data_IF_799848830779
#
_entry.id   IF_799848830779
#
_cell.length_a   1.000
_cell.length_b   1.000
_cell.length_c   1.000
_cell.angle_alpha   90.00
_cell.angle_beta   90.00
_cell.angle_gamma   90.00
#
_symmetry.space_group_name_H-M   'P 1'
#
loop_
_entity.id
_entity.type
_entity.pdbx_description
1 polymer ?
#
# COMPACT_ATOMS: atom_id res chain seq x y z
N UNK A 1 1.41 -48.71 -56.97
CA UNK A 1 1.76 -47.76 -57.35
C UNK A 1 0.34 -46.61 -57.03
N UNK A 2 -0.82 -46.67 -57.86
CA UNK A 2 -2.19 -45.79 -57.76
C UNK A 2 -2.56 -45.45 -56.40
N UNK A 3 -2.80 -46.56 -55.35
CA UNK A 3 -2.85 -46.23 -54.36
C UNK A 3 -2.56 -45.52 -53.61
N UNK A 4 -0.97 -45.90 -53.43
CA UNK A 4 -0.06 -45.03 -52.67
C UNK A 4 -0.49 -43.60 -53.25
N UNK A 5 -0.68 -42.77 -54.60
CA UNK A 5 -1.00 -41.57 -54.97
C UNK A 5 -2.33 -41.25 -54.45
N UNK A 6 -3.07 -41.77 -54.27
CA UNK A 6 -4.85 -41.31 -54.00
C UNK A 6 -4.80 -41.11 -52.29
N UNK A 7 -4.16 -41.84 -51.70
CA UNK A 7 -3.45 -41.63 -50.28
C UNK A 7 -3.16 -40.44 -50.38
N UNK A 8 -1.94 -40.18 -50.89
CA UNK A 8 -1.20 -39.56 -50.36
C UNK A 8 -2.10 -37.77 -50.99
N UNK A 9 -3.04 -37.58 -51.85
CA UNK A 9 -3.39 -36.85 -52.47
C UNK A 9 -4.94 -36.83 -51.45
N UNK A 10 -5.42 -37.49 -50.78
CA UNK A 10 -6.37 -37.33 -49.72
C UNK A 10 -5.84 -36.91 -48.49
N UNK A 11 -4.67 -37.27 -47.65
CA UNK A 11 -3.88 -36.33 -47.02
C UNK A 11 -3.43 -35.17 -47.32
N UNK A 12 -2.62 -34.78 -48.69
CA UNK A 12 -2.59 -33.38 -48.93
C UNK A 12 -3.85 -32.73 -48.41
N UNK A 13 -5.12 -33.23 -49.07
CA UNK A 13 -6.25 -32.30 -48.77
C UNK A 13 -6.76 -31.95 -47.44
N UNK A 14 -6.62 -33.62 -46.53
CA UNK A 14 -7.03 -32.89 -45.30
C UNK A 14 -6.09 -32.36 -44.86
N UNK A 15 -4.64 -31.56 -44.92
CA UNK A 15 -3.62 -30.89 -44.43
C UNK A 15 -3.93 -29.96 -44.91
N UNK A 16 -4.49 -29.31 -45.95
CA UNK A 16 -5.09 -28.10 -46.60
C UNK A 16 -6.28 -27.66 -45.66
N UNK A 17 -7.28 -28.34 -45.89
CA UNK A 17 -8.53 -28.47 -44.69
C UNK A 17 -8.11 -28.05 -43.48
N UNK A 18 -7.25 -28.92 -43.01
CA UNK A 18 -6.87 -28.57 -41.37
C UNK A 18 -6.70 -27.14 -41.20
N UNK A 19 -5.70 -26.93 -42.21
CA UNK A 19 -4.90 -25.49 -42.23
C UNK A 19 -5.78 -24.60 -42.54
N UNK A 20 -6.48 -24.70 -43.37
CA UNK A 20 -7.46 -23.62 -43.80
C UNK A 20 -8.58 -23.59 -42.39
N UNK A 21 -8.83 -24.19 -41.59
CA UNK A 21 -9.68 -24.05 -40.62
C UNK A 21 -8.80 -23.68 -39.17
N UNK A 22 -7.98 -23.92 -39.01
CA UNK A 22 -7.09 -23.36 -38.11
C UNK A 22 -6.35 -21.97 -38.64
N UNK A 23 -6.96 -21.56 -39.76
CA UNK A 23 -6.66 -20.09 -40.01
C UNK A 23 -8.14 -18.86 -39.70
N UNK A 24 -8.87 -20.14 -40.01
CA UNK A 24 -10.34 -18.89 -39.60
C UNK A 24 -10.72 -19.27 -37.74
N UNK A 25 -9.50 -19.73 -37.38
CA UNK A 25 -9.80 -19.60 -35.17
C UNK A 25 -8.53 -18.47 -34.83
N UNK A 26 -9.48 -17.68 -34.70
CA UNK A 26 -9.04 -16.63 -33.47
C UNK A 26 -8.16 -17.16 -32.10
N UNK A 27 -6.88 -17.22 -32.24
CA UNK A 27 -6.38 -17.67 -31.26
C UNK A 27 -5.63 -16.60 -30.10
N UNK A 28 -6.45 -15.58 -29.69
CA UNK A 28 -6.34 -14.99 -28.67
C UNK A 28 -7.16 -15.46 -27.79
N UNK A 29 -6.81 -15.05 -26.74
CA UNK A 29 -7.44 -15.26 -25.26
C UNK A 29 -7.53 -13.54 -24.18
N UNK A 30 -8.47 -13.76 -23.69
CA UNK A 30 -8.23 -12.66 -22.53
C UNK A 30 -9.08 -13.26 -21.29
N UNK A 31 -8.55 -14.15 -20.03
CA UNK A 31 -9.43 -14.34 -18.76
C UNK A 31 -9.36 -13.54 -18.26
N UNK A 32 -10.29 -13.03 -17.25
CA UNK A 32 -10.15 -12.51 -16.17
C UNK A 32 -11.44 -12.74 -15.01
N UNK A 33 -10.26 -12.86 -13.82
CA UNK A 33 -11.62 -12.71 -12.31
C UNK A 33 -11.18 -11.72 -11.40
N UNK A 34 -12.70 -11.23 -11.38
CA UNK A 34 -12.16 -10.17 -10.03
C UNK A 34 -12.58 -10.65 -8.81
N UNK A 35 -12.73 -9.91 -7.58
CA UNK A 35 -13.02 -10.03 -5.94
C UNK A 35 -12.91 -8.73 -5.54
N UNK A 36 -13.62 -8.54 -4.67
CA UNK A 36 -13.92 -7.69 -3.47
C UNK A 36 -12.76 -8.01 -2.34
N UNK A 37 -12.04 -7.05 -2.40
CA UNK A 37 -11.03 -7.32 -0.77
C UNK A 37 -11.50 -5.87 0.01
N UNK A 38 -11.85 -6.40 1.35
CA UNK A 38 -12.08 -5.27 2.13
C UNK A 38 -10.57 -4.58 2.54
N UNK A 39 -9.78 -4.38 1.79
CA UNK A 39 -8.69 -3.35 2.21
C UNK A 39 -8.56 -1.80 1.13
N UNK A 40 -7.77 -1.49 1.63
CA UNK A 40 -7.08 -0.19 0.58
C UNK A 40 -6.16 -0.86 -0.66
N UNK A 41 -6.28 0.18 -1.73
CA UNK A 41 -5.37 -0.18 -3.06
C UNK A 41 -4.08 -0.12 -2.44
N UNK A 42 -3.40 0.58 -1.76
CA UNK A 42 -1.67 0.69 -1.96
C UNK A 42 -2.10 -0.91 -1.03
N UNK A 43 -2.48 -1.74 0.12
CA UNK A 43 -2.14 -2.60 0.93
C UNK A 43 -2.23 -3.71 -0.60
N UNK A 44 -3.13 -3.82 -1.18
CA UNK A 44 -2.75 -4.96 -2.12
C UNK A 44 -1.82 -4.70 -3.34
N UNK A 45 -1.45 -3.27 -3.69
CA UNK A 45 -0.60 -3.46 -4.70
C UNK A 45 0.80 -3.71 -3.97
N UNK A 46 0.95 -3.29 -2.70
CA UNK A 46 1.92 -3.74 -1.85
C UNK A 46 2.57 -5.07 -1.85
N UNK A 47 1.08 -5.70 -1.67
CA UNK A 47 1.68 -7.57 -1.56
C UNK A 47 1.78 -7.92 -2.49
N UNK A 48 1.48 -7.37 -3.67
CA UNK A 48 0.89 -8.31 -5.43
C UNK A 48 2.38 -7.57 -5.77
N UNK A 49 2.84 -6.69 -5.56
CA UNK A 49 4.40 -6.04 -6.39
C UNK A 49 5.65 -6.72 -5.52
N UNK A 50 5.37 -7.41 -5.19
CA UNK A 50 7.05 -8.64 -4.25
C UNK A 50 6.39 -9.87 -4.22
N UNK A 51 7.22 -10.40 -5.57
CA UNK A 51 7.07 -11.95 -5.93
C UNK A 51 7.27 -12.66 -4.42
N UNK A 52 7.83 -12.37 -3.20
CA UNK A 52 8.37 -13.12 -2.55
C UNK A 52 7.07 -13.53 -1.19
N UNK A 53 6.23 -12.22 -1.61
CA UNK A 53 4.58 -12.52 -0.83
C UNK A 53 3.66 -13.48 -1.71
N UNK A 54 3.99 -13.92 -3.03
CA UNK A 54 2.88 -14.91 -3.85
C UNK A 54 3.21 -16.20 -2.97
N UNK A 55 4.46 -16.71 -2.98
CA UNK A 55 4.41 -18.22 -1.83
C UNK A 55 3.52 -18.29 -0.84
N UNK A 56 2.72 -17.12 -0.43
CA UNK A 56 2.10 -17.56 0.97
C UNK A 56 0.39 -17.47 -0.01
N UNK A 57 0.12 -17.48 -1.10
CA UNK A 57 -1.38 -17.35 -1.65
C UNK A 57 -1.59 -17.94 -3.04
N UNK A 58 -0.02 -18.17 -3.71
CA UNK A 58 -0.28 -18.51 -4.98
C UNK A 58 -1.09 -20.08 -5.03
N UNK A 59 -2.03 -20.00 -6.03
CA UNK A 59 -3.12 -21.66 -5.91
C UNK A 59 -2.06 -22.55 -6.41
N UNK A 60 -1.39 -22.13 -7.64
CA UNK A 60 0.08 -23.23 -8.57
C UNK A 60 0.63 -24.30 -7.06
N UNK A 61 0.47 -23.42 -5.73
CA UNK A 61 1.10 -24.72 -4.32
C UNK A 61 0.41 -25.05 -4.07
N UNK A 62 -0.73 -25.19 -4.35
CA UNK A 62 -1.78 -26.20 -3.52
C UNK A 62 -1.98 -27.28 -4.95
N UNK A 63 -1.97 -27.23 -6.13
CA UNK A 63 -2.04 -28.01 -7.09
C UNK A 63 -0.61 -29.07 -7.22
N UNK A 64 0.95 -28.16 -6.65
CA UNK A 64 1.91 -28.59 -6.87
C UNK A 64 3.01 -28.13 -6.21
N UNK A 65 2.78 -29.00 -5.13
CA UNK A 65 3.81 -28.72 -3.84
C UNK A 65 5.16 -29.25 -4.32
N UNK A 66 5.67 -29.38 -5.34
CA UNK A 66 6.99 -29.56 -5.55
C UNK A 66 7.84 -28.80 -6.59
N UNK A 67 6.91 -27.54 -6.78
CA UNK A 67 7.44 -26.31 -7.11
C UNK A 67 8.22 -25.43 -5.94
N UNK A 68 9.64 -25.12 -6.59
CA UNK A 68 10.57 -24.65 -6.24
C UNK A 68 10.77 -23.24 -7.13
N UNK A 69 10.73 -21.82 -6.23
CA UNK A 69 10.26 -20.85 -6.62
C UNK A 69 12.08 -20.13 -6.88
N UNK A 70 12.72 -19.57 -7.90
CA UNK A 70 13.91 -18.88 -7.52
C UNK A 70 14.21 -17.56 -7.83
N UNK A 71 13.91 -16.63 -7.08
CA UNK A 71 14.24 -15.05 -6.57
C UNK A 71 15.18 -14.80 -7.69
N UNK A 72 15.21 -13.69 -8.48
CA UNK A 72 16.11 -12.44 -9.11
C UNK A 72 16.79 -11.56 -7.65
N UNK A 73 17.52 -10.70 -7.71
CA UNK A 73 18.19 -9.97 -7.10
C UNK A 73 16.70 -8.75 -6.94
N UNK A 74 16.08 -8.76 -8.00
CA UNK A 74 14.94 -7.88 -7.90
C UNK A 74 13.96 -8.96 -7.70
N UNK A 75 13.10 -8.29 -6.88
CA UNK A 75 11.96 -9.35 -6.64
C UNK A 75 10.78 -8.08 -6.74
N UNK A 76 10.77 -6.85 -6.97
CA UNK A 76 9.94 -5.75 -6.51
C UNK A 76 9.79 -4.67 -7.71
N UNK A 77 8.67 -4.07 -8.23
CA UNK A 77 8.20 -3.59 -9.03
C UNK A 77 8.58 -3.53 -10.44
N UNK A 78 9.16 -2.59 -11.28
CA UNK A 78 9.26 -2.71 -12.94
C UNK A 78 10.56 -3.39 -12.74
N UNK A 79 10.70 -4.45 -13.73
CA UNK A 79 12.05 -5.19 -13.87
C UNK A 79 12.13 -6.56 -12.22
N UNK A 80 11.41 -6.57 -11.91
CA UNK A 80 11.18 -7.70 -10.79
C UNK A 80 10.59 -8.78 -11.23
N UNK A 81 11.47 -10.16 -10.69
CA UNK A 81 11.33 -11.10 -11.40
C UNK A 81 11.92 -12.64 -10.31
N UNK A 82 11.04 -13.43 -10.91
CA UNK A 82 11.20 -15.20 -10.51
C UNK A 82 11.38 -15.72 -11.52
N UNK A 83 11.74 -17.11 -11.35
CA UNK A 83 11.62 -18.51 -12.14
C UNK A 83 11.17 -19.68 -11.41
N UNK A 84 10.48 -20.55 -11.63
CA UNK A 84 9.92 -21.63 -11.48
C UNK A 84 10.44 -23.02 -11.61
N UNK A 85 10.27 -23.76 -10.73
CA UNK A 85 10.23 -25.40 -11.65
C UNK A 85 9.75 -26.46 -10.86
N UNK A 86 8.85 -27.36 -11.20
CA UNK A 86 7.75 -28.19 -10.60
C UNK A 86 7.63 -29.54 -11.12
N UNK A 87 6.84 -30.71 -10.70
CA UNK A 87 6.28 -31.51 -11.83
C UNK A 87 6.02 -31.50 -13.09
N UNK A 88 5.48 -30.17 -13.50
CA UNK A 88 4.18 -29.91 -14.36
C UNK A 88 4.78 -28.98 -15.42
N UNK A 89 6.50 -28.33 -14.87
CA UNK A 89 7.10 -27.82 -15.73
C UNK A 89 7.61 -26.50 -15.23
N UNK A 90 8.08 -25.57 -15.77
CA UNK A 90 8.81 -24.65 -15.47
C UNK A 90 8.34 -23.51 -15.92
N UNK A 91 9.06 -22.20 -15.85
CA UNK A 91 8.76 -20.86 -16.14
C UNK A 91 9.53 -20.01 -16.19
N UNK A 92 9.08 -18.17 -16.01
CA UNK A 92 9.28 -17.20 -15.54
C UNK A 92 8.47 -16.30 -15.49
N UNK A 93 8.23 -15.34 -14.36
CA UNK A 93 7.99 -13.95 -14.35
C UNK A 93 8.08 -12.82 -14.09
N UNK A 94 8.20 -11.74 -14.76
CA UNK A 94 8.32 -10.30 -14.77
C UNK A 94 7.88 -9.50 -14.78
N UNK A 95 7.87 -8.39 -13.98
CA UNK A 95 6.94 -7.10 -13.88
C UNK A 95 7.22 -6.63 -14.98
N UNK A 96 6.81 -5.70 -16.15
CA UNK A 96 6.86 -4.59 -16.93
C UNK A 96 6.38 -3.37 -17.09
N UNK A 97 5.55 -3.21 -16.11
CA UNK A 97 5.09 -2.11 -15.42
C UNK A 97 4.34 -1.96 -14.27
N UNK A 98 4.56 -0.99 -13.90
CA UNK A 98 3.88 -0.53 -12.36
C UNK A 98 3.20 0.55 -12.91
N UNK A 99 1.83 1.05 -12.27
CA UNK A 99 1.27 2.70 -11.97
C UNK A 99 0.56 2.01 -10.78
N UNK A 100 1.39 2.77 -9.62
CA UNK A 100 1.08 2.63 -8.22
C UNK A 100 -0.45 3.39 -7.81
N UNK A 101 -1.48 2.83 -6.81
CA UNK A 101 -1.62 1.47 -6.90
C UNK A 101 -2.57 0.62 -7.88
N UNK A 102 -2.92 1.41 -8.67
CA UNK A 102 -3.49 0.90 -9.84
C UNK A 102 -3.84 -0.14 -10.50
N UNK A 103 -2.56 -0.50 -10.91
CA UNK A 103 -2.14 -1.37 -11.66
C UNK A 103 -0.42 -1.97 -12.03
N UNK A 104 -0.46 -3.27 -12.47
CA UNK A 104 0.48 -4.14 -12.34
C UNK A 104 0.64 -4.82 -13.52
N UNK A 105 1.44 -5.28 -14.59
CA UNK A 105 1.76 -5.34 -16.02
C UNK A 105 2.92 -5.93 -15.98
N UNK A 106 2.85 -7.58 -16.50
CA UNK A 106 4.20 -8.44 -15.94
C UNK A 106 3.87 -9.58 -17.41
N UNK A 107 5.31 -10.38 -17.54
CA UNK A 107 5.11 -11.33 -18.40
C UNK A 107 5.06 -12.74 -18.08
N UNK A 108 4.28 -13.41 -18.53
CA UNK A 108 4.63 -15.23 -17.95
C UNK A 108 5.30 -15.81 -19.11
N UNK A 109 6.31 -16.32 -19.10
CA UNK A 109 7.14 -17.44 -20.09
C UNK A 109 6.92 -19.01 -19.03
N UNK A 110 6.07 -19.67 -19.94
CA UNK A 110 6.06 -21.11 -19.57
C UNK A 110 7.22 -21.83 -20.49
N UNK A 111 7.97 -22.62 -20.14
CA UNK A 111 8.63 -23.37 -21.30
C UNK A 111 8.42 -24.86 -21.52
N UNK A 112 8.21 -24.60 -22.52
CA UNK A 112 7.46 -26.22 -23.31
C UNK A 112 8.36 -26.99 -24.20
N UNK A 113 8.01 -28.33 -24.61
CA UNK A 113 8.94 -28.43 -25.73
C UNK A 113 8.90 -28.25 -26.74
N UNK A 114 7.79 -27.15 -26.98
CA UNK A 114 7.59 -27.04 -28.12
C UNK A 114 8.42 -25.48 -28.46
N UNK A 115 9.36 -25.01 -27.83
CA UNK A 115 9.73 -23.47 -27.14
C UNK A 115 8.71 -22.68 -26.10
N UNK A 116 9.06 -21.33 -26.13
CA UNK A 116 8.31 -20.84 -24.55
C UNK A 116 7.24 -20.64 -25.21
N UNK A 117 6.57 -20.56 -24.34
CA UNK A 117 4.53 -19.71 -24.74
C UNK A 117 4.78 -18.53 -23.34
N UNK A 118 4.14 -17.88 -24.27
CA UNK A 118 4.68 -16.01 -23.39
C UNK A 118 3.34 -15.92 -23.12
N UNK A 119 2.63 -15.13 -22.09
CA UNK A 119 1.21 -14.41 -21.84
C UNK A 119 1.14 -13.39 -21.55
N UNK A 120 0.24 -12.19 -21.24
CA UNK A 120 0.64 -11.22 -20.44
C UNK A 120 -0.19 -11.27 -19.42
N UNK A 121 0.10 -10.68 -18.18
CA UNK A 121 -0.52 -11.08 -17.04
C UNK A 121 -0.47 -9.61 -16.34
N UNK A 122 -2.30 -9.29 -15.99
CA UNK A 122 -2.36 -8.04 -15.00
C UNK A 122 -2.71 -7.70 -14.49
N UNK A 123 -2.65 -7.03 -13.04
CA UNK A 123 -3.53 -6.81 -12.28
C UNK A 123 -4.38 -5.53 -12.12
N UNK A 124 -5.50 -5.18 -11.99
CA UNK A 124 -6.39 -4.01 -11.94
C UNK A 124 -6.73 -3.58 -10.17
N UNK A 125 -6.11 -2.63 -9.76
CA UNK A 125 -6.67 -2.10 -8.18
C UNK A 125 -7.96 -0.91 -8.61
N UNK A 126 -9.15 -1.35 -8.39
CA UNK A 126 -9.89 0.03 -7.91
C UNK A 126 -10.72 0.54 -7.21
N UNK A 127 -10.20 1.34 -6.20
CA UNK A 127 -10.95 1.81 -4.89
C UNK A 127 -12.57 1.70 -5.04
N UNK A 128 -12.81 1.21 -4.35
CA UNK A 128 -14.38 1.03 -4.08
C UNK A 128 -14.78 1.54 -2.54
N UNK A 129 -16.31 1.52 -2.22
CA UNK A 129 -16.89 2.02 -0.55
C UNK A 129 -16.16 1.32 0.49
N UNK A 130 -15.74 0.05 0.19
CA UNK A 130 -15.99 -0.78 1.72
C UNK A 130 -14.47 -1.62 0.92
N UNK A 131 -13.32 -0.79 0.48
CA UNK A 131 -12.31 -1.55 -0.16
C UNK A 131 -11.75 -1.44 -1.48
N UNK A 132 -11.43 -2.57 -2.09
CA UNK A 132 -11.03 -2.25 -3.00
C UNK A 132 -11.39 -3.67 -4.46
N UNK A 133 -11.57 -3.33 -5.35
CA UNK A 133 -11.75 -4.60 -6.75
C UNK A 133 -11.01 -4.75 -7.07
N UNK A 134 -10.40 -6.68 -6.60
CA UNK A 134 -8.89 -6.65 -7.38
C UNK A 134 -9.27 -7.36 -8.35
N UNK A 135 -9.46 -7.22 -9.69
CA UNK A 135 -8.95 -7.80 -11.05
C UNK A 135 -7.61 -8.83 -11.42
N UNK A 136 -7.60 -9.72 -11.10
CA UNK A 136 -6.15 -10.69 -12.04
C UNK A 136 -7.03 -10.92 -13.53
N UNK A 137 -6.15 -11.02 -14.10
CA UNK A 137 -6.03 -11.17 -15.54
C UNK A 137 -4.83 -12.30 -16.46
N UNK A 138 -5.25 -12.55 -17.45
CA UNK A 138 -4.30 -13.09 -18.06
C UNK A 138 -4.67 -13.06 -19.52
N UNK A 139 -3.99 -12.69 -20.63
CA UNK A 139 -3.88 -12.67 -22.34
C UNK A 139 -3.06 -13.12 -22.76
N UNK A 140 -3.59 -13.76 -24.06
CA UNK A 140 -2.28 -13.98 -25.11
C UNK A 140 -2.72 -14.23 -26.49
N UNK A 141 -2.06 -14.97 -26.89
CA UNK A 141 -1.97 -15.26 -28.51
C UNK A 141 -1.44 -16.52 -29.01
N UNK A 142 -2.42 -17.97 -28.83
CA UNK A 142 -1.76 -18.80 -29.12
C UNK A 142 -1.05 -19.18 -30.82
N UNK A 143 0.12 -19.24 -30.84
CA UNK A 143 0.64 -19.87 -31.83
C UNK A 143 -0.54 -20.94 -33.14
N UNK A 144 -0.20 -20.83 -34.52
CA UNK A 144 -1.19 -21.18 -35.20
C UNK A 144 -1.83 -22.53 -35.38
N UNK A 145 -0.47 -23.43 -35.36
CA UNK A 145 -1.36 -24.48 -34.15
C UNK A 145 -1.44 -25.22 -33.05
N UNK A 146 -1.77 -23.97 -32.61
CA UNK A 146 -2.29 -24.60 -31.45
C UNK A 146 -3.35 -23.12 -31.08
N UNK A 147 -3.79 -22.74 -32.09
CA UNK A 147 -5.26 -21.95 -31.63
C UNK A 147 -6.56 -22.46 -31.09
N UNK A 148 -6.40 -23.79 -31.70
CA UNK A 148 -7.78 -24.39 -30.97
C UNK A 148 -7.98 -24.34 -29.54
N UNK A 149 -6.79 -24.38 -28.62
CA UNK A 149 -6.88 -24.31 -27.58
C UNK A 149 -7.42 -23.12 -27.02
N UNK A 150 -7.27 -22.07 -27.87
CA UNK A 150 -7.45 -20.79 -27.23
C UNK A 150 -8.88 -20.51 -26.25
N UNK A 151 -10.34 -21.51 -26.68
CA UNK A 151 -11.05 -21.70 -26.26
C UNK A 151 -11.46 -21.72 -25.32
N UNK A 152 -10.17 -23.20 -25.31
CA UNK A 152 -10.58 -23.77 -23.38
C UNK A 152 -9.85 -22.68 -22.39
N UNK A 153 -9.02 -21.74 -22.84
CA UNK A 153 -8.19 -20.89 -21.69
C UNK A 153 -8.69 -20.34 -20.36
N UNK A 154 -10.23 -20.23 -20.76
CA UNK A 154 -11.36 -20.11 -19.64
C UNK A 154 -11.81 -21.07 -18.72
N UNK A 155 -11.78 -21.95 -19.60
CA UNK A 155 -11.61 -23.37 -18.32
C UNK A 155 -10.64 -23.54 -17.46
N UNK A 156 -9.56 -23.30 -18.05
CA UNK A 156 -8.50 -23.71 -17.63
C UNK A 156 -7.51 -22.51 -16.59
N UNK A 157 -7.67 -21.26 -17.05
CA UNK A 157 -6.86 -20.29 -15.83
C UNK A 157 -8.34 -19.48 -15.29
N UNK A 158 -9.59 -19.94 -15.75
CA UNK A 158 -10.08 -18.81 -14.77
C UNK A 158 -10.81 -19.68 -13.69
N UNK A 159 -10.43 -20.95 -13.10
CA UNK A 159 -10.79 -21.21 -12.11
C UNK A 159 -8.89 -21.14 -11.36
N UNK A 160 -8.19 -20.93 -11.68
CA UNK A 160 -6.79 -20.67 -11.30
C UNK A 160 -6.61 -19.17 -10.61
N UNK A 161 -7.53 -18.53 -11.43
CA UNK A 161 -7.37 -16.87 -11.54
C UNK A 161 -8.23 -16.71 -9.67
N UNK A 162 -9.96 -17.20 -9.75
CA UNK A 162 -10.70 -17.42 -8.96
C UNK A 162 -10.00 -17.92 -7.95
N UNK A 163 -9.36 -18.92 -7.74
CA UNK A 163 -8.83 -19.50 -6.42
C UNK A 163 -7.86 -18.65 -6.05
N UNK A 164 -6.76 -18.15 -6.47
CA UNK A 164 -6.02 -17.17 -6.43
C UNK A 164 -6.19 -15.91 -5.52
N UNK A 165 -7.81 -15.84 -5.77
CA UNK A 165 -7.86 -14.27 -5.63
C UNK A 165 -8.67 -14.36 -4.00
N UNK A 166 -9.47 -15.92 -4.04
CA UNK A 166 -9.70 -16.40 -2.70
C UNK A 166 -8.60 -16.17 -1.47
N UNK A 167 -7.42 -17.13 -1.83
CA UNK A 167 -6.36 -17.06 -1.26
C UNK A 167 -5.79 -15.91 -0.92
N UNK A 168 -5.40 -15.36 -1.89
CA UNK A 168 -5.09 -13.51 -1.58
C UNK A 168 -6.05 -12.80 -0.34
N UNK A 169 -7.22 -13.00 -0.71
CA UNK A 169 -7.95 -12.35 0.03
C UNK A 169 -7.43 -12.85 1.19
N UNK A 170 -7.60 -14.06 1.87
CA UNK A 170 -7.54 -14.90 3.15
C UNK A 170 -6.03 -14.50 3.68
N UNK A 171 -5.18 -14.18 2.49
CA UNK A 171 -3.76 -13.84 3.80
C UNK A 171 -3.75 -12.32 3.90
N UNK A 172 -3.76 -11.58 3.25
CA UNK A 172 -4.15 -10.28 3.47
C UNK A 172 -5.19 -9.95 4.85
N UNK A 173 -6.35 -10.60 4.43
CA UNK A 173 -6.94 -10.89 5.81
C UNK A 173 -6.13 -10.66 7.12
N UNK A 174 -5.28 -11.83 7.16
CA UNK A 174 -4.51 -12.44 8.11
C UNK A 174 -3.23 -11.24 8.71
N UNK A 175 -3.08 -10.97 7.99
CA UNK A 175 -2.12 -10.47 7.59
C UNK A 175 -2.25 -8.66 8.29
N UNK A 176 -3.71 -8.40 7.98
CA UNK A 176 -4.48 -7.01 8.96
C UNK A 176 -4.69 -7.59 10.85
N UNK A 177 -4.53 -8.58 10.51
CA UNK A 177 -5.47 -9.28 11.83
C UNK A 177 -4.17 -9.65 13.01
N UNK A 178 -2.95 -9.07 12.16
CA UNK A 178 -1.83 -9.70 12.98
C UNK A 178 -0.88 -7.89 13.10
N UNK A 179 -1.74 -7.70 14.89
CA UNK A 179 -1.43 -6.41 14.83
C UNK A 179 -1.18 -6.20 16.53
N UNK A 180 -0.64 -5.10 17.28
CA UNK A 180 -0.63 -4.66 18.62
C UNK A 180 -1.06 -3.71 18.45
N UNK A 181 -2.31 -2.76 19.59
CA UNK A 181 -1.21 -1.57 19.86
C UNK A 181 -1.55 -1.93 21.82
N UNK A 182 -0.36 -0.90 21.96
CA UNK A 182 0.45 -0.47 22.87
C UNK A 182 0.51 0.98 23.48
N UNK A 183 -0.01 0.91 25.00
CA UNK A 183 -0.08 2.46 25.23
C UNK A 183 1.41 2.20 26.28
N UNK A 184 2.30 3.40 25.91
CA UNK A 184 3.63 3.59 26.34
C UNK A 184 3.08 4.50 27.27
N UNK A 185 2.72 5.09 27.73
CA UNK A 185 2.47 6.07 28.66
C UNK A 185 2.81 7.63 28.61
N UNK A 186 2.83 8.48 29.21
CA UNK A 186 3.57 9.81 29.41
C UNK A 186 4.90 10.12 29.00
N UNK A 187 5.12 10.35 27.82
CA UNK A 187 6.55 10.80 27.33
C UNK A 187 6.88 12.09 27.37
N UNK A 188 8.37 12.62 28.04
CA UNK A 188 8.75 14.16 27.25
C UNK A 188 9.33 14.02 25.63
N UNK A 189 8.88 14.45 24.65
CA UNK A 189 9.58 15.21 23.52
C UNK A 189 10.00 16.68 23.61
N UNK A 190 11.44 16.80 23.09
CA UNK A 190 11.88 17.13 22.84
C UNK A 190 11.53 19.03 21.72
N UNK A 191 11.66 19.55 21.81
CA UNK A 191 11.00 20.79 20.67
C UNK A 191 12.05 20.41 19.70
N UNK A 192 10.95 20.54 18.36
CA UNK A 192 12.03 20.14 17.23
C UNK A 192 11.58 21.26 15.95
N UNK A 193 12.53 21.86 14.93
CA UNK A 193 11.70 22.25 13.89
C UNK A 193 11.25 21.11 12.43
N UNK A 194 10.18 21.94 11.74
CA UNK A 194 9.45 20.81 11.01
C UNK A 194 9.45 21.86 9.60
N UNK A 195 9.62 20.95 8.33
CA UNK A 195 8.71 21.70 7.59
C UNK A 195 7.51 21.08 7.15
N UNK A 196 6.42 21.47 6.69
CA UNK A 196 5.17 20.96 6.50
C UNK A 196 4.37 21.56 5.24
N UNK A 197 3.33 20.82 4.81
CA UNK A 197 2.44 21.38 3.80
C UNK A 197 1.10 20.90 4.44
N UNK A 198 -0.56 21.86 4.16
CA UNK A 198 -1.56 21.29 4.79
C UNK A 198 -2.57 20.94 3.94
N UNK A 199 -3.31 20.45 4.45
CA UNK A 199 -4.85 20.26 3.62
C UNK A 199 -6.30 19.80 4.37
N UNK A 200 -7.08 20.38 3.64
CA UNK A 200 -8.38 19.85 4.66
C UNK A 200 -9.13 18.73 3.88
N UNK A 201 -9.36 17.58 3.98
CA UNK A 201 -10.14 16.26 2.99
C UNK A 201 -11.10 15.96 3.90
N UNK A 202 -11.81 15.04 3.50
CA UNK A 202 -12.35 13.84 4.25
C UNK A 202 -11.27 12.84 4.94
N UNK A 203 -11.87 12.56 5.81
CA UNK A 203 -11.21 11.51 6.60
C UNK A 203 -10.76 10.06 5.78
N UNK A 204 -11.82 9.88 5.18
CA UNK A 204 -11.13 8.36 4.33
C UNK A 204 -10.73 9.18 2.94
N UNK A 205 -10.14 10.39 2.86
CA UNK A 205 -9.11 10.68 1.44
C UNK A 205 -7.96 10.92 2.18
N UNK A 206 -7.55 10.67 3.07
CA UNK A 206 -6.31 11.32 3.99
C UNK A 206 -5.20 10.25 3.07
N UNK A 207 -5.42 8.74 2.92
CA UNK A 207 -4.21 7.89 2.37
C UNK A 207 -4.17 8.27 0.99
N UNK A 208 -4.84 8.84 0.46
CA UNK A 208 -4.64 9.52 -0.75
C UNK A 208 -4.05 10.56 -1.49
N UNK A 209 -4.12 11.84 -0.06
CA UNK A 209 -3.64 13.06 0.08
C UNK A 209 -2.67 12.71 0.49
N UNK A 210 -2.32 12.01 1.63
CA UNK A 210 -0.92 11.80 2.31
C UNK A 210 0.31 11.26 1.15
N UNK A 211 0.52 10.78 0.02
CA UNK A 211 1.78 11.00 -0.33
C UNK A 211 1.59 11.69 -1.29
N UNK A 212 0.82 12.80 -1.54
CA UNK A 212 0.83 13.30 -2.61
C UNK A 212 1.57 14.79 -2.23
N UNK A 213 0.82 15.30 -0.43
CA UNK A 213 1.59 15.76 0.27
C UNK A 213 3.08 15.60 0.46
N UNK A 214 3.84 14.29 0.65
CA UNK A 214 4.55 13.68 1.11
C UNK A 214 5.96 14.20 -0.11
N UNK A 215 5.27 13.86 -0.93
CA UNK A 215 6.11 14.09 -2.80
C UNK A 215 6.54 15.41 -2.76
N UNK A 216 5.57 16.24 -2.45
CA UNK A 216 5.79 17.80 -2.57
C UNK A 216 6.79 18.21 -1.24
N UNK A 217 6.87 17.57 -0.27
CA UNK A 217 8.23 18.39 0.93
C UNK A 217 9.26 17.50 0.67
N UNK A 218 9.27 16.13 0.15
CA UNK A 218 10.15 15.30 -0.36
C UNK A 218 11.39 16.14 -1.67
N UNK A 219 10.42 16.58 -2.37
CA UNK A 219 11.02 17.27 -3.73
C UNK A 219 11.52 18.55 -3.30
N UNK A 220 10.83 19.62 -2.31
CA UNK A 220 11.21 20.80 -1.83
C UNK A 220 12.78 20.40 -0.52
N UNK A 221 12.80 19.55 -0.05
CA UNK A 221 13.91 19.13 0.56
C UNK A 221 15.02 18.64 -0.02
N UNK A 222 14.77 17.70 -1.21
CA UNK A 222 15.88 17.65 -2.12
C UNK A 222 16.47 18.82 -2.96
N UNK A 223 15.33 19.46 -3.19
CA UNK A 223 16.20 21.22 -4.34
C UNK A 223 16.44 22.23 -3.48
N UNK A 224 16.92 21.86 -1.89
CA UNK A 224 17.08 23.14 -1.63
C UNK A 224 17.84 22.39 -0.09
N UNK A 225 18.37 20.83 -0.34
CA UNK A 225 19.52 20.34 0.56
C UNK A 225 19.69 19.94 1.78
N UNK A 226 18.20 19.82 2.17
CA UNK A 226 17.55 20.41 3.78
C UNK A 226 17.98 19.52 4.41
N UNK A 227 18.91 19.28 5.45
CA UNK A 227 19.08 17.90 6.85
C UNK A 227 18.08 18.13 7.24
N UNK A 228 17.29 16.29 6.96
CA UNK A 228 15.67 15.82 7.97
C UNK A 228 16.80 15.29 9.61
N UNK A 229 15.83 15.11 10.41
CA UNK A 229 16.31 14.66 11.52
C UNK A 229 15.39 13.48 11.97
N UNK A 230 15.03 12.99 11.27
CA UNK A 230 13.70 11.59 11.38
C UNK A 230 12.96 11.78 10.10
N UNK A 231 11.84 10.49 10.41
CA UNK A 231 10.86 10.00 9.82
C UNK A 231 10.21 11.23 9.29
N UNK A 232 8.83 11.55 8.24
CA UNK A 232 7.75 12.15 8.43
C UNK A 232 6.46 11.94 9.45
N UNK A 233 5.85 12.67 9.71
CA UNK A 233 5.12 12.05 10.24
C UNK A 233 3.70 13.40 10.00
N UNK A 234 2.19 13.14 10.50
CA UNK A 234 0.98 13.61 10.25
C UNK A 234 0.58 14.71 11.45
N UNK A 235 0.66 15.65 11.53
CA UNK A 235 -0.04 16.78 12.76
C UNK A 235 -1.40 17.00 12.00
N UNK A 236 -2.15 16.38 13.27
CA UNK A 236 -4.24 17.12 12.78
C UNK A 236 -4.16 18.50 13.84
N UNK A 237 -4.23 19.23 13.18
CA UNK A 237 -4.85 20.78 13.77
C UNK A 237 -6.26 20.69 14.00
N UNK A 238 -7.29 19.22 13.34
CA UNK A 238 -8.77 19.57 13.19
C UNK A 238 -9.11 17.86 12.72
N UNK A 239 -9.99 17.63 13.57
CA UNK A 239 -10.41 16.51 13.39
C UNK A 239 -11.98 16.57 13.63
N UNK A 240 -12.97 16.58 12.84
CA UNK A 240 -14.35 16.77 12.75
C UNK A 240 -15.16 15.35 12.53
N UNK A 241 -15.49 14.07 13.19
CA UNK A 241 -15.73 12.76 12.77
C UNK A 241 -17.56 12.99 12.53
N UNK A 242 -17.62 14.06 13.26
CA UNK A 242 -19.72 14.34 13.28
C UNK A 242 -19.51 14.96 11.42
N UNK A 243 -18.76 15.81 11.32
CA UNK A 243 -18.86 15.63 9.65
C UNK A 243 -17.63 15.02 8.07
N UNK A 244 -16.91 13.99 8.69
CA UNK A 244 -16.24 12.87 8.48
C UNK A 244 -15.03 14.03 7.66
N UNK A 245 -14.73 15.13 8.39
CA UNK A 245 -13.35 16.11 7.24
C UNK A 245 -12.35 16.35 8.59
N UNK A 246 -11.24 16.83 8.24
CA UNK A 246 -10.23 16.70 8.73
C UNK A 246 -9.24 17.90 8.58
N UNK A 247 -8.29 18.67 9.38
CA UNK A 247 -7.65 19.45 8.69
C UNK A 247 -6.11 18.82 9.38
N UNK A 248 -4.99 18.53 8.16
CA UNK A 248 -3.84 17.88 8.85
C UNK A 248 -2.66 18.47 8.03
N UNK A 249 -1.55 18.62 8.34
CA UNK A 249 -0.84 18.44 7.74
C UNK A 249 0.52 17.52 7.39
N UNK A 250 1.18 17.06 6.30
CA UNK A 250 2.30 15.98 6.57
C UNK A 250 3.45 17.15 6.75
N UNK A 251 4.27 16.42 7.52
CA UNK A 251 5.59 17.20 8.18
C UNK A 251 6.54 16.41 7.83
N UNK A 252 7.87 17.05 8.01
CA UNK A 252 9.32 16.43 7.71
C UNK A 252 10.18 17.20 9.17
N UNK A 253 10.72 16.45 10.27
CA UNK A 253 11.90 17.20 10.94
C UNK A 253 13.24 17.67 10.16
N UNK A 254 13.41 18.51 10.90
CA UNK A 254 14.55 19.65 10.19
C UNK A 254 15.32 19.74 10.96
N UNK A 255 16.78 20.20 10.87
CA UNK A 255 18.16 20.31 12.12
C UNK A 255 18.04 21.64 12.58
N UNK A 256 17.48 22.59 11.80
CA UNK A 256 17.29 23.87 11.89
C UNK A 256 16.23 24.57 11.46
N UNK A 257 16.06 25.94 11.78
CA UNK A 257 14.88 26.74 11.36
C UNK A 257 15.27 27.32 9.81
N UNK A 258 13.88 26.71 9.08
CA UNK A 258 14.34 27.17 7.41
C UNK A 258 13.49 28.24 7.44
N UNK A 259 13.44 29.96 6.57
CA UNK A 259 12.67 30.04 5.94
C UNK A 259 12.01 29.90 4.40
N UNK A 260 10.68 29.37 4.52
CA UNK A 260 10.20 29.07 3.49
C UNK A 260 9.68 30.37 2.70
N UNK A 261 10.15 29.89 1.32
CA UNK A 261 10.31 31.55 0.27
C UNK A 261 8.41 31.73 0.21
N UNK A 262 8.58 33.55 -0.12
CA UNK A 262 7.38 33.78 -0.32
C UNK A 262 6.49 33.05 -1.08
N UNK A 263 4.82 32.23 -1.40
CA UNK A 263 4.25 32.09 -1.94
C UNK A 263 4.35 30.44 -2.18
N UNK A 264 5.61 29.82 -1.59
CA UNK A 264 5.70 28.27 -1.15
C UNK A 264 4.38 27.80 -0.51
N UNK A 265 3.95 26.65 -0.62
CA UNK A 265 3.17 25.78 -0.36
C UNK A 265 3.80 25.24 0.51
N UNK A 266 5.18 25.23 1.11
CA UNK A 266 5.92 24.57 2.02
C UNK A 266 6.15 25.57 2.91
N UNK A 267 5.63 25.44 4.57
CA UNK A 267 5.87 26.09 5.38
C UNK A 267 6.93 25.47 6.15
N UNK A 268 7.16 26.58 7.57
CA UNK A 268 8.45 25.96 8.35
C UNK A 268 7.68 26.02 9.59
N UNK A 269 7.28 25.48 10.37
CA UNK A 269 6.93 25.05 11.65
C UNK A 269 7.90 24.90 12.75
N UNK A 270 7.33 25.20 14.09
CA UNK A 270 8.28 24.23 15.73
C UNK A 270 7.15 23.62 16.35
N UNK A 271 7.60 22.13 16.76
CA UNK A 271 6.97 22.00 18.16
C UNK A 271 7.64 21.77 19.17
N UNK A 272 7.02 22.80 20.09
CA UNK A 272 7.14 22.91 21.56
C UNK A 272 7.49 21.81 22.13
N UNK A 273 8.72 21.77 22.70
CA UNK A 273 9.02 20.81 24.22
C UNK A 273 7.32 20.58 24.71
N UNK A 274 7.26 18.94 24.90
CA UNK A 274 5.96 18.52 25.92
C UNK A 274 5.95 17.63 26.48
N UNK A 275 5.02 16.99 27.22
CA UNK A 275 4.84 15.62 27.37
C UNK A 275 3.46 15.25 26.29
N UNK A 276 3.69 13.82 26.49
CA UNK A 276 2.54 13.49 25.04
C UNK A 276 2.24 12.40 25.87
N UNK A 277 0.96 11.87 25.81
CA UNK A 277 0.87 10.36 25.81
C UNK A 277 1.02 9.61 24.27
N UNK A 278 1.78 8.69 24.78
CA UNK A 278 2.24 7.43 23.62
C UNK A 278 1.59 6.46 23.26
N UNK A 279 1.18 6.08 22.20
CA UNK A 279 0.42 5.07 22.00
C UNK A 279 1.39 4.54 20.62
N UNK A 280 1.60 2.63 20.40
CA UNK A 280 2.45 2.21 19.34
C UNK A 280 1.31 1.17 19.11
N UNK A 281 1.02 1.83 17.85
CA UNK A 281 0.57 0.21 16.64
C UNK A 281 1.72 -0.55 16.09
N UNK A 282 1.67 -1.46 16.44
CA UNK A 282 2.51 -2.29 15.70
C UNK A 282 1.47 -3.13 14.25
N UNK A 283 1.66 -3.09 12.92
CA UNK A 283 0.79 -3.94 11.76
C UNK A 283 0.31 -2.50 10.78
N UNK A 284 -0.86 -3.21 10.22
CA UNK A 284 -1.14 -2.58 9.36
C UNK A 284 -1.74 -1.21 9.77
N UNK A 285 -1.45 -0.24 9.04
CA UNK A 285 -2.36 0.88 8.81
C UNK A 285 -3.91 1.12 8.83
N UNK A 286 -4.55 -0.19 8.59
CA UNK A 286 -6.22 -0.55 8.22
C UNK A 286 -6.44 -0.68 10.31
N UNK A 287 -5.58 -0.87 10.78
CA UNK A 287 -6.14 -0.60 12.35
C UNK A 287 -5.55 1.00 12.99
N UNK A 288 -5.09 2.30 12.61
CA UNK A 288 -5.03 3.10 13.11
C UNK A 288 -6.07 3.73 13.75
N UNK A 289 -7.29 3.47 13.49
CA UNK A 289 -8.66 3.62 13.70
C UNK A 289 -8.50 3.05 15.33
N UNK A 290 -8.65 2.09 15.40
CA UNK A 290 -8.17 1.09 16.65
C UNK A 290 -7.30 1.20 17.34
N UNK A 291 -6.06 2.01 16.92
CA UNK A 291 -4.68 2.56 17.79
C UNK A 291 -5.49 3.72 18.10
N UNK A 292 -6.09 4.64 17.66
CA UNK A 292 -6.43 6.47 18.08
C UNK A 292 -7.79 5.87 18.84
N UNK A 293 -8.49 5.06 18.79
CA UNK A 293 -9.47 4.97 19.35
C UNK A 293 -9.25 4.65 21.05
N UNK A 294 -8.42 3.52 20.83
CA UNK A 294 -7.05 3.03 22.47
C UNK A 294 -6.58 4.30 22.83
N UNK A 295 -5.95 4.99 22.14
CA UNK A 295 -5.28 6.19 23.08
C UNK A 295 -6.27 7.07 23.37
N UNK A 296 -6.87 8.09 22.55
CA UNK A 296 -7.99 8.62 23.15
C UNK A 296 -8.61 8.02 24.51
N UNK A 297 -9.23 6.98 24.33
CA UNK A 297 -9.37 6.21 25.46
C UNK A 297 -8.71 6.30 27.36
N UNK A 298 -7.53 5.61 26.68
CA UNK A 298 -6.82 5.62 27.54
C UNK A 298 -6.12 6.92 28.31
N UNK A 299 -6.03 7.57 27.34
CA UNK A 299 -5.71 9.26 27.74
C UNK A 299 -6.33 9.90 28.66
N UNK A 300 -7.47 9.67 28.28
CA UNK A 300 -9.11 10.33 29.31
C UNK A 300 -9.19 9.50 30.72
N UNK A 301 -8.44 7.78 30.84
CA UNK A 301 -8.12 7.58 31.86
C UNK A 301 -7.51 7.94 33.10
N UNK A 302 -6.68 8.99 32.13
CA UNK A 302 -5.40 9.20 33.27
C UNK A 302 -5.58 9.84 34.42
N UNK A 303 -5.02 9.70 35.65
CA UNK A 303 -5.61 10.44 37.13
C UNK A 303 -4.46 11.70 37.40
N UNK A 304 -3.73 11.43 36.51
CA UNK A 304 -2.49 12.77 37.36
C UNK A 304 -2.56 13.65 35.88
N UNK A 305 -3.17 13.37 34.44
CA UNK A 305 -2.68 14.07 33.17
C UNK A 305 -4.08 14.63 32.80
N UNK A 306 -4.19 15.58 31.95
CA UNK A 306 -5.32 16.14 31.16
C UNK A 306 -4.37 16.47 29.80
N UNK A 307 -5.85 16.09 28.82
CA UNK A 307 -5.04 16.51 27.46
C UNK A 307 -4.86 17.76 27.26
N UNK A 308 -4.28 18.81 26.59
CA UNK A 308 -4.15 20.20 26.68
C UNK A 308 -4.99 20.13 25.57
N UNK A 309 -6.17 21.30 25.55
CA UNK A 309 -6.69 21.70 25.30
C UNK A 309 -6.72 22.35 24.10
N UNK A 310 -7.25 21.83 22.52
CA UNK A 310 -6.67 22.77 21.04
C UNK A 310 -5.27 21.98 20.96
N UNK A 311 -4.39 21.33 21.57
CA UNK A 311 -3.22 20.49 21.49
C UNK A 311 -3.32 19.66 20.22
N UNK A 312 -2.32 19.53 19.79
CA UNK A 312 -1.87 18.74 18.28
C UNK A 312 -1.72 17.80 18.26
N UNK A 313 -2.21 16.61 18.28
CA UNK A 313 -1.89 15.64 17.89
C UNK A 313 -1.63 14.94 16.73
N UNK A 314 -0.36 14.30 17.06
CA UNK A 314 0.42 13.70 15.59
C UNK A 314 0.48 11.86 15.54
N UNK A 315 0.71 11.64 13.98
CA UNK A 315 1.71 10.20 13.89
C UNK A 315 2.92 10.26 13.23
N UNK A 316 3.94 9.57 14.12
CA UNK A 316 4.91 9.22 13.50
C UNK A 316 5.11 7.49 13.02
N UNK A 317 5.78 7.78 12.07
CA UNK A 317 6.06 6.27 11.28
C UNK A 317 7.41 5.73 11.18
N UNK A 318 7.23 4.52 12.20
CA UNK A 318 8.88 4.08 12.66
C UNK A 318 9.48 3.75 11.54
N UNK A 319 8.79 3.02 10.76
CA UNK A 319 9.62 2.48 9.22
C UNK A 319 8.78 2.89 7.91
N UNK A 320 10.02 2.74 7.04
CA UNK A 320 9.10 3.11 5.60
C UNK A 320 8.38 1.90 5.36
N UNK A 321 6.72 1.76 4.83
CA UNK A 321 6.01 0.46 4.38
C UNK A 321 6.97 0.31 3.00
N UNK A 322 7.49 1.04 2.03
CA UNK A 322 8.10 0.20 0.89
C UNK A 322 9.62 -0.18 1.37
N UNK A 323 10.21 -0.18 2.37
CA UNK A 323 11.27 -1.22 2.97
C UNK A 323 10.70 -2.70 4.20
N UNK A 324 9.70 -2.04 4.27
CA UNK A 324 8.79 -3.23 5.42
C UNK A 324 7.61 -4.17 4.38
N UNK A 325 8.27 -5.08 3.68
CA UNK A 325 6.92 -5.43 3.41
C UNK A 325 5.99 -6.09 3.85
N UNK A 326 5.83 -7.04 5.27
CA UNK A 326 5.00 -7.56 6.27
C UNK A 326 4.61 -6.52 6.33
N UNK A 327 3.32 -5.93 6.11
CA UNK A 327 2.12 -4.75 6.96
C UNK A 327 2.20 -5.18 9.01
N UNK A 328 2.56 -6.48 9.02
CA UNK A 328 2.59 -6.77 10.52
C UNK A 328 3.78 -6.23 11.05
N UNK A 329 4.24 -5.75 10.49
CA UNK A 329 5.59 -4.99 10.89
C UNK A 329 6.25 -3.80 10.77
N UNK A 330 4.82 -2.95 10.01
CA UNK A 330 4.92 -1.87 10.21
C UNK A 330 4.92 -1.11 11.71
N UNK A 331 5.18 0.21 12.13
CA UNK A 331 4.72 0.74 13.16
C UNK A 331 4.42 2.20 13.15
N UNK A 332 3.25 2.43 14.00
CA UNK A 332 3.03 3.76 13.99
C UNK A 332 2.88 4.21 15.34
N UNK A 333 2.98 5.29 15.41
CA UNK A 333 3.46 6.55 17.00
C UNK A 333 2.63 7.01 17.27
N UNK A 334 1.79 6.89 18.14
CA UNK A 334 0.47 8.07 18.03
C UNK A 334 0.66 9.05 18.81
N UNK A 335 0.94 10.22 19.49
CA UNK A 335 1.52 11.07 20.12
C UNK A 335 -0.09 12.17 20.82
N UNK A 336 -0.47 12.21 21.91
CA UNK A 336 -1.68 13.11 22.22
C UNK A 336 -1.14 14.03 23.22
N UNK A 337 -0.54 15.60 23.34
CA UNK A 337 -0.54 16.06 23.84
C UNK A 337 -1.17 16.49 25.23
N UNK A 338 -0.01 16.14 26.47
CA UNK A 338 -0.75 16.21 27.88
C UNK A 338 -0.37 17.23 28.97
N UNK A 339 -1.19 17.36 29.37
CA UNK A 339 -0.49 18.48 30.67
C UNK A 339 -0.83 17.92 32.51
N UNK A 340 0.13 18.06 33.18
CA UNK A 340 -0.10 17.38 34.61
C UNK A 340 -1.14 18.35 35.19
N UNK A 341 -2.65 17.89 35.93
CA UNK A 341 -3.21 18.04 36.58
C UNK A 341 -2.81 18.93 37.94
N UNK A 342 -2.74 20.32 37.79
CA UNK A 342 -2.57 20.86 38.86
C UNK A 342 -3.71 20.87 39.77
N UNK A 343 -3.57 20.53 40.98
CA UNK A 343 -4.57 20.67 42.02
C UNK A 343 -4.11 21.90 43.11
N UNK A 344 -4.29 22.90 42.32
CA UNK A 344 -4.06 24.11 42.71
C UNK A 344 -4.78 25.38 42.96
N UNK A 345 -5.16 26.16 43.77
CA UNK A 345 -6.02 26.91 43.95
C UNK A 345 -5.37 28.12 42.18
N UNK A 346 -6.20 28.45 41.79
CA UNK A 346 -6.25 29.25 40.27
C UNK A 346 -5.21 30.24 40.71
N UNK A 347 -4.58 30.88 39.56
CA UNK A 347 -3.49 32.10 39.97
C UNK A 347 -4.30 33.37 40.38
N UNK A 348 -3.83 33.75 41.42
CA UNK A 348 -4.60 34.74 41.79
C UNK A 348 -3.75 36.21 40.91
N UNK A 349 -4.85 36.47 39.71
CA UNK A 349 -4.23 37.87 39.18
C UNK A 349 -3.87 38.55 40.05
N UNK A 350 -3.02 38.74 39.93
CA UNK A 350 -2.35 40.40 40.82
C UNK A 350 -2.92 40.93 39.90
N UNK A 351 -4.06 42.10 40.71
CA UNK A 351 -4.65 43.36 40.12
C UNK A 351 -3.35 44.32 40.61
N UNK A 352 -2.93 44.68 39.50
CA UNK A 352 -1.93 46.00 39.85
C UNK A 352 -2.56 47.05 40.39
N UNK A 353 -2.91 46.81 41.67
CA UNK A 353 -3.15 48.30 42.34
C UNK A 353 -2.66 49.49 41.72
N UNK A 354 -3.18 49.93 41.02
CA UNK A 354 -2.59 51.29 40.94
C UNK A 354 -2.76 52.29 41.93
N UNK A 355 -2.24 52.35 42.69
CA UNK A 355 -2.03 53.79 43.48
C UNK A 355 -2.31 54.67 43.08
N UNK A 356 -3.34 55.90 43.31
CA UNK A 356 -3.38 57.11 42.75
C UNK A 356 -2.86 57.93 43.58
N UNK A 357 -1.35 58.19 43.73
CA UNK A 357 -0.73 59.59 44.81
C UNK A 357 -1.59 60.60 44.17
N UNK A 358 -2.63 61.11 44.96
CA UNK A 358 -2.96 62.51 44.56
C UNK A 358 -1.53 63.47 45.42
N UNK A 359 -0.92 64.38 44.45
CA UNK A 359 -0.59 64.87 45.47
C UNK A 359 -1.02 66.31 45.12
N UNK A 360 -0.65 67.01 46.65
CA UNK A 360 -0.76 68.23 47.19
C UNK A 360 -0.10 69.24 45.93
#
# INVERSE_FOLDING_TARGET
>A
MKILKYLFFIILIAIIAGAMYFATLDGKYDVKRSRMIKVSPEMIFHDLNDYKNWAAWGPWYEEDSTIVATYADNTVGEGGSYTWRGKDGSGMMKTLKVDQPKRIDQEIVFKTPFGDMKSDVYWIIEKAEDGSNLTWGMKGEMSFFTRWMASSMEEEIGPMEERGLELFDKNIQKKILDYSVTTNGVVDLSGRYYLYTSTSSRIDEVEDKYPILLLKIYGFNKANNVKTTGGPFTLYHKYDEENGTTLFSVCYPIQEKMIAPKGSDILSGFMEAGQYFKTTLRGSYENSKEAWDTAMREVNNLEDYQMIENGESFEEYGNNPHATPNPADLITEIFIPVEKITNGPPPVNEEIILEETEGI
#
